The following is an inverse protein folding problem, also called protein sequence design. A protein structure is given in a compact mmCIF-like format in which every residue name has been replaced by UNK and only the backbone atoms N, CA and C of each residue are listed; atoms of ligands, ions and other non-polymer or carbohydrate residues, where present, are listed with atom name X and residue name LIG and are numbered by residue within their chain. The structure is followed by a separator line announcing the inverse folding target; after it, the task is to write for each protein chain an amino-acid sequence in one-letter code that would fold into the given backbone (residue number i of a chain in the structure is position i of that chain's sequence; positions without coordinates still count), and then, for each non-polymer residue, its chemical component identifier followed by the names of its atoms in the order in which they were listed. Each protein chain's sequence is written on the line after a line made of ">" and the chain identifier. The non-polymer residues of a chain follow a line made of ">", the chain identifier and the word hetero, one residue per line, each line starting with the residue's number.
data_IF_138922555619
#
_entry.id   IF_138922555619
#
_cell.length_a   1.000
_cell.length_b   1.000
_cell.length_c   1.000
_cell.angle_alpha   90.00
_cell.angle_beta   90.00
_cell.angle_gamma   90.00
#
_symmetry.space_group_name_H-M   'P 1'
#
loop_
_entity.id
_entity.type
_entity.pdbx_description
1 polymer ?
#
# COMPACT_ATOMS: atom_id res chain seq x y z
N UNK A 1 -9.77 -0.18 5.73
CA UNK A 1 -8.44 0.24 5.27
C UNK A 1 -8.18 1.81 7.11
N UNK A 2 -9.20 2.48 6.43
CA UNK A 2 -8.94 4.06 7.35
C UNK A 2 -9.19 3.57 8.89
N UNK A 3 -10.64 2.74 8.97
CA UNK A 3 -11.01 2.36 10.20
C UNK A 3 -9.71 1.49 11.34
N UNK A 4 -9.16 1.01 10.69
CA UNK A 4 -7.76 -0.03 11.04
C UNK A 4 -6.84 0.73 11.50
N UNK A 5 -6.04 1.76 10.46
CA UNK A 5 -5.14 2.71 10.83
C UNK A 5 -5.70 4.08 11.52
N UNK A 6 -6.37 4.29 11.80
CA UNK A 6 -7.32 5.06 12.98
C UNK A 6 -7.76 4.36 14.06
N UNK A 7 -8.02 3.03 14.17
CA UNK A 7 -8.02 2.30 15.51
C UNK A 7 -6.45 2.16 16.27
N UNK A 8 -5.36 1.93 15.42
CA UNK A 8 -4.03 1.91 15.98
C UNK A 8 -3.58 3.19 16.44
N UNK A 9 -3.80 3.84 15.63
CA UNK A 9 -2.89 5.23 16.18
C UNK A 9 -4.04 5.92 17.62
N UNK A 10 -5.08 5.72 17.42
CA UNK A 10 -5.86 6.41 18.84
C UNK A 10 -5.50 5.47 19.40
N UNK A 11 -5.24 4.23 19.72
CA UNK A 11 -4.61 3.54 20.50
C UNK A 11 -3.49 3.60 21.05
N UNK A 12 -2.48 3.82 20.03
CA UNK A 12 -0.75 4.30 20.47
C UNK A 12 -0.66 5.50 21.50
N UNK A 13 -1.95 7.01 20.45
CA UNK A 13 -2.13 7.94 21.27
C UNK A 13 -2.39 7.71 22.59
N UNK A 14 -3.30 6.75 23.03
CA UNK A 14 -3.80 7.05 24.75
C UNK A 14 -2.88 5.78 25.32
N UNK A 15 -1.77 5.59 24.90
CA UNK A 15 -0.64 4.41 25.50
C UNK A 15 0.82 5.99 26.20
N UNK A 16 0.57 7.01 25.06
CA UNK A 16 1.11 8.06 25.43
C UNK A 16 2.36 7.97 24.24
N UNK A 17 2.17 7.01 23.23
CA UNK A 17 3.06 7.60 21.66
C UNK A 17 2.91 8.59 20.79
N UNK A 18 3.93 9.47 21.05
CA UNK A 18 3.70 10.77 20.13
C UNK A 18 3.73 10.53 18.73
N UNK A 19 2.49 10.85 17.58
CA UNK A 19 2.48 10.95 16.52
C UNK A 19 2.19 12.07 15.62
N UNK A 20 3.54 12.00 14.79
CA UNK A 20 3.86 13.31 14.46
C UNK A 20 3.44 13.25 12.89
N UNK A 21 2.55 13.77 12.08
CA UNK A 21 2.54 13.73 10.89
C UNK A 21 2.88 14.66 9.84
N UNK A 22 2.98 14.75 8.80
CA UNK A 22 3.70 15.40 7.72
C UNK A 22 5.12 15.78 8.16
N UNK A 23 5.52 14.90 8.84
CA UNK A 23 6.84 14.85 9.21
C UNK A 23 7.95 13.72 8.17
N UNK A 24 8.46 13.74 7.30
CA UNK A 24 9.14 13.35 6.37
C UNK A 24 10.68 12.89 7.04
N UNK A 25 11.04 11.84 7.11
CA UNK A 25 12.27 11.07 7.17
C UNK A 25 13.52 11.44 5.94
N UNK A 26 14.14 12.12 6.54
CA UNK A 26 15.40 13.10 5.44
C UNK A 26 16.39 12.12 5.46
N UNK A 27 16.83 11.81 6.28
CA UNK A 27 18.30 10.94 7.43
C UNK A 27 18.21 10.25 8.02
N UNK A 28 19.51 9.99 8.54
CA UNK A 28 20.33 9.30 9.84
C UNK A 28 21.65 9.85 10.36
N UNK A 29 21.40 10.26 11.28
CA UNK A 29 22.42 10.39 12.16
C UNK A 29 23.21 9.07 12.73
N UNK A 30 24.30 8.63 12.39
CA UNK A 30 25.15 7.58 12.71
C UNK A 30 26.45 7.71 12.74
N UNK A 31 27.24 7.37 13.49
CA UNK A 31 28.27 7.14 14.42
C UNK A 31 28.76 5.97 14.64
N UNK A 32 29.88 5.54 14.07
CA UNK A 32 30.89 4.27 14.13
C UNK A 32 29.45 2.78 14.23
N UNK A 33 29.03 3.00 12.80
CA UNK A 33 27.82 2.08 13.00
C UNK A 33 26.88 2.20 13.93
N UNK A 34 26.25 3.10 14.76
CA UNK A 34 25.29 3.33 15.55
C UNK A 34 24.31 4.24 15.34
N UNK A 35 22.87 3.84 15.28
CA UNK A 35 22.10 5.23 15.34
C UNK A 35 22.06 5.85 16.66
N UNK A 36 22.48 7.33 16.47
CA UNK A 36 22.55 8.11 17.23
C UNK A 36 21.04 9.33 17.13
N UNK A 37 20.27 9.27 15.91
CA UNK A 37 19.07 10.31 15.36
C UNK A 37 18.42 9.88 13.94
N UNK A 38 17.50 10.43 14.07
CA UNK A 38 16.69 10.38 12.61
C UNK A 38 16.24 12.53 12.51
N UNK A 39 17.29 12.03 11.05
CA UNK A 39 16.71 13.66 10.52
C UNK A 39 15.08 13.91 9.72
N UNK A 40 14.81 14.26 10.09
CA UNK A 40 13.13 14.55 9.29
C UNK A 40 12.96 16.33 9.03
N UNK A 41 12.10 16.45 8.54
CA UNK A 41 11.50 17.80 7.72
C UNK A 41 11.05 18.83 9.06
N UNK A 42 10.71 18.14 10.08
CA UNK A 42 10.53 18.95 11.70
C UNK A 42 11.50 18.76 12.43
N UNK A 43 12.63 18.36 12.42
CA UNK A 43 13.83 18.83 13.28
C UNK A 43 14.26 17.15 13.53
N UNK A 44 15.52 17.30 14.31
CA UNK A 44 15.99 16.20 14.57
C UNK A 44 15.32 15.77 15.73
N UNK A 45 15.53 14.47 15.79
CA UNK A 45 14.87 13.64 16.46
C UNK A 45 16.24 12.15 17.20
N UNK A 46 16.56 12.75 18.86
CA UNK A 46 17.57 11.94 19.28
C UNK A 46 17.70 10.46 19.74
N UNK A 47 17.93 9.78 18.88
CA UNK A 47 17.21 8.03 19.66
C UNK A 47 18.74 6.81 18.80
N UNK A 48 18.33 6.11 19.71
CA UNK A 48 19.54 4.89 19.62
C UNK A 48 19.07 3.37 18.86
N UNK A 49 17.66 3.57 18.50
CA UNK A 49 16.93 2.22 17.61
C UNK A 49 16.11 3.11 16.96
N UNK A 50 15.68 2.62 15.56
CA UNK A 50 14.45 2.91 14.84
C UNK A 50 13.84 1.72 14.30
N UNK A 51 12.69 1.63 14.07
CA UNK A 51 12.36 0.18 13.44
C UNK A 51 11.54 1.02 12.02
N UNK A 52 11.73 0.76 10.81
CA UNK A 52 11.23 0.99 9.87
C UNK A 52 10.32 0.00 9.22
N UNK A 53 9.12 0.90 9.17
CA UNK A 53 7.59 0.32 9.28
C UNK A 53 7.17 1.17 7.77
N UNK A 54 8.13 1.52 6.69
CA UNK A 54 7.18 2.06 5.57
C UNK A 54 7.23 1.49 4.04
N UNK A 55 7.03 0.06 4.04
CA UNK A 55 6.15 -0.64 3.29
C UNK A 55 6.67 -0.27 2.39
N UNK A 56 6.06 0.21 0.98
CA UNK A 56 7.38 0.10 -0.05
C UNK A 56 7.90 1.14 -0.42
N UNK A 57 8.79 2.09 0.80
CA UNK A 57 9.59 2.57 0.84
C UNK A 57 10.77 2.39 1.78
N UNK A 58 10.47 1.07 2.13
CA UNK A 58 11.84 0.74 2.46
C UNK A 58 13.07 0.80 2.61
N UNK A 59 13.05 0.45 0.48
CA UNK A 59 14.31 0.80 0.31
C UNK A 59 14.92 1.98 0.23
N UNK A 60 14.19 3.08 -0.21
CA UNK A 60 14.52 4.47 0.16
C UNK A 60 14.97 5.11 1.50
N UNK A 61 14.32 4.03 2.62
CA UNK A 61 15.01 4.32 3.95
C UNK A 61 16.31 4.01 3.83
N UNK A 62 16.48 2.66 3.51
CA UNK A 62 17.75 1.67 3.94
C UNK A 62 18.77 2.16 2.75
N UNK A 63 18.36 2.81 2.18
CA UNK A 63 19.59 3.27 0.85
C UNK A 63 20.57 4.61 1.73
N UNK A 64 19.48 5.06 2.84
CA UNK A 64 20.18 6.56 3.45
C UNK A 64 21.17 5.87 4.69
N UNK A 65 21.08 4.34 4.85
CA UNK A 65 21.52 3.75 5.56
C UNK A 65 22.85 3.37 4.77
N UNK A 66 23.09 3.26 3.54
CA UNK A 66 24.17 2.38 2.57
C UNK A 66 23.62 0.73 3.12
N UNK A 67 22.42 0.19 3.17
CA UNK A 67 21.67 -0.90 3.56
C UNK A 67 21.28 -1.30 1.85
N UNK A 68 21.24 -2.48 1.45
CA UNK A 68 20.81 -2.60 0.21
C UNK A 68 19.71 -4.00 0.94
N UNK A 69 18.45 -4.01 1.05
CA UNK A 69 17.54 -5.17 1.33
C UNK A 69 16.77 -5.62 0.12
N UNK A 70 16.78 -7.22 -0.61
CA UNK A 70 15.90 -7.44 -1.37
C UNK A 70 14.44 -7.29 -1.25
N UNK A 71 14.04 -6.28 -1.46
CA UNK A 71 12.79 -5.36 -1.66
C UNK A 71 12.99 -4.73 -2.38
N UNK A 72 11.42 -4.68 -3.67
CA UNK A 72 11.31 -3.77 -4.36
C UNK A 72 9.98 -3.42 -4.37
N UNK A 73 10.17 -1.98 -4.93
CA UNK A 73 8.53 -1.48 -4.44
C UNK A 73 7.51 -1.38 -5.98
N UNK A 74 6.48 -2.15 -6.08
CA UNK A 74 5.70 -2.20 -7.01
C UNK A 74 4.49 -1.52 -6.50
N UNK A 75 3.97 -0.80 -8.11
CA UNK A 75 2.76 -0.49 -7.48
C UNK A 75 1.16 -1.11 -8.07
N UNK A 76 0.58 -1.53 -6.49
CA UNK A 76 -0.77 -2.04 -6.61
C UNK A 76 -1.76 -1.15 -6.92
N UNK A 77 -2.52 -1.58 -7.98
CA UNK A 77 -3.74 -0.51 -8.79
C UNK A 77 -4.81 -0.97 -7.97
N UNK A 78 -5.76 0.39 -7.85
CA UNK A 78 -7.15 0.36 -7.43
C UNK A 78 -7.78 1.45 -8.25
N UNK A 79 -9.35 1.24 -7.87
CA UNK A 79 -9.87 1.79 -8.73
C UNK A 79 -11.87 2.19 -7.85
N UNK A 80 -12.22 3.04 -7.97
CA UNK A 80 -13.52 3.22 -7.18
C UNK A 80 -14.94 3.55 -7.94
N UNK A 81 -15.66 3.09 -8.28
CA UNK A 81 -16.82 3.05 -9.03
C UNK A 81 -18.06 4.39 -8.23
N UNK A 82 -18.67 4.93 -9.10
CA UNK A 82 -20.16 5.61 -8.17
C UNK A 82 -20.92 4.84 -7.12
N UNK A 83 -21.36 5.84 -6.34
CA UNK A 83 -22.03 4.95 -5.32
C UNK A 83 -23.17 4.52 -5.94
N UNK A 84 -24.02 2.93 -5.44
CA UNK A 84 -24.78 2.04 -5.77
C UNK A 84 -25.46 1.34 -4.77
N UNK A 85 -26.83 1.27 -5.08
CA UNK A 85 -27.35 0.88 -3.37
C UNK A 85 -26.74 -0.36 -3.36
N UNK A 86 -26.87 -1.27 -1.82
CA UNK A 86 -25.90 -2.11 -1.01
C UNK A 86 -26.05 -3.11 -2.05
N UNK A 87 -25.14 -3.76 -2.05
CA UNK A 87 -25.37 -4.69 -3.06
C UNK A 87 -23.84 -5.82 -2.46
N UNK A 88 -22.51 -5.89 -1.53
CA UNK A 88 -21.78 -6.25 -1.47
C UNK A 88 -21.77 -6.34 0.22
N UNK A 89 -22.07 -7.41 0.79
CA UNK A 89 -21.67 -7.14 2.51
C UNK A 89 -20.35 -7.43 2.88
N UNK A 90 -19.34 -8.40 2.07
CA UNK A 90 -18.24 -8.81 2.35
C UNK A 90 -17.22 -8.58 0.99
N UNK A 91 -16.51 -9.10 1.73
CA UNK A 91 -15.21 -8.11 0.27
C UNK A 91 -14.64 -9.75 -0.16
N UNK A 92 -15.20 -9.55 -0.92
CA UNK A 92 -14.12 -10.76 -2.29
C UNK A 92 -13.67 -11.00 -2.81
N UNK A 93 -12.82 -11.85 -2.66
CA UNK A 93 -11.32 -11.99 -3.07
C UNK A 93 -11.00 -12.91 -4.27
N UNK A 94 -10.32 -12.60 -5.52
CA UNK A 94 -10.23 -13.61 -6.26
C UNK A 94 -8.47 -13.98 -7.20
N UNK A 95 -7.57 -14.78 -5.96
CA UNK A 95 -6.47 -15.00 -5.33
C UNK A 95 -5.96 -15.05 -7.01
N UNK A 96 -6.25 -16.12 -7.57
CA UNK A 96 -5.74 -16.12 -9.09
C UNK A 96 -5.79 -15.79 -10.30
N UNK A 97 -6.73 -14.54 -9.89
CA UNK A 97 -7.17 -12.93 -10.99
C UNK A 97 -6.33 -12.00 -10.03
N UNK A 98 -5.82 -12.31 -9.27
CA UNK A 98 -5.52 -10.37 -8.47
C UNK A 98 -6.29 -9.82 -8.00
N UNK A 99 -7.43 -10.09 -8.02
CA UNK A 99 -8.67 -8.85 -7.91
C UNK A 99 -9.28 -9.46 -6.40
N UNK A 100 -9.84 -8.13 -5.95
CA UNK A 100 -10.42 -7.91 -5.19
C UNK A 100 -11.71 -6.61 -5.24
N UNK A 101 -12.64 -6.65 -4.27
CA UNK A 101 -13.89 -6.22 -4.36
C UNK A 101 -14.30 -6.09 -3.10
N UNK A 102 -14.46 -4.90 -3.02
CA UNK A 102 -15.91 -4.47 -1.67
C UNK A 102 -16.86 -3.16 -2.20
N UNK A 103 -17.57 -3.24 -1.03
CA UNK A 103 -18.61 -1.74 -1.37
C UNK A 103 -18.29 -1.55 0.18
N UNK A 104 -17.85 0.05 -0.36
CA UNK A 104 -17.98 0.67 1.14
C UNK A 104 -19.26 1.45 1.48
N UNK A 105 -19.03 1.82 2.97
CA UNK A 105 -20.60 2.47 3.77
C UNK A 105 -21.11 3.45 3.08
N UNK A 106 -20.71 4.04 1.93
CA UNK A 106 -21.28 4.85 1.32
C UNK A 106 -21.71 4.24 -0.45
N UNK A 107 -21.48 3.53 -0.68
CA UNK A 107 -22.22 2.67 -1.83
C UNK A 107 -21.24 2.52 -2.60
N UNK A 108 -19.99 2.76 -3.06
CA UNK A 108 -19.21 2.90 -4.21
C UNK A 108 -18.14 1.58 -3.98
N UNK A 109 -18.50 0.94 -5.17
CA UNK A 109 -17.46 -0.68 -5.22
C UNK A 109 -15.88 -0.14 -5.44
N UNK A 110 -15.37 -0.31 -4.89
CA UNK A 110 -13.65 -0.70 -4.66
C UNK A 110 -13.21 -1.64 -4.95
N UNK A 111 -12.86 -1.61 -6.36
CA UNK A 111 -11.97 -2.71 -6.97
C UNK A 111 -10.01 -2.41 -7.22
N UNK A 112 -9.59 -3.72 -7.18
CA UNK A 112 -8.03 -3.59 -7.36
C UNK A 112 -7.17 -5.21 -6.77
N UNK A 113 -6.16 -5.04 -7.39
CA UNK A 113 -5.43 -6.56 -7.29
C UNK A 113 -4.45 -6.29 -7.88
N UNK A 114 -3.89 -6.18 -9.06
CA UNK A 114 -3.22 -6.41 -9.75
C UNK A 114 -1.77 -5.91 -9.37
N UNK A 115 -0.66 -6.14 -9.60
CA UNK A 115 0.59 -5.09 -9.62
C UNK A 115 1.18 -4.94 -11.26
N UNK A 116 1.84 -3.41 -10.95
CA UNK A 116 2.50 -2.95 -12.28
C UNK A 116 3.85 -3.79 -12.17
N UNK A 117 4.05 -4.90 -13.29
CA UNK A 117 5.18 -5.62 -13.53
C UNK A 117 6.56 -4.99 -13.72
N UNK A 118 6.65 -3.94 -12.57
CA UNK A 118 8.17 -2.89 -12.66
C UNK A 118 8.46 -2.20 -11.70
N UNK A 119 9.47 -1.95 -11.00
CA UNK A 119 9.70 -1.25 -9.82
C UNK A 119 9.20 -0.01 -9.90
N UNK A 120 8.20 0.78 -8.89
CA UNK A 120 8.11 2.36 -9.35
C UNK A 120 7.47 3.04 -8.19
N UNK A 121 7.52 3.90 -7.91
CA UNK A 121 6.74 4.62 -6.74
C UNK A 121 5.84 5.71 -7.47
N UNK A 122 5.52 5.77 -8.09
CA UNK A 122 3.97 6.22 -9.07
C UNK A 122 2.99 5.70 -7.89
N UNK A 123 1.79 6.74 -7.90
CA UNK A 123 1.25 6.18 -7.12
C UNK A 123 -0.36 7.02 -7.99
N UNK A 124 -0.47 7.00 -9.34
CA UNK A 124 -1.22 7.00 -10.28
C UNK A 124 -1.54 5.57 -11.20
N UNK A 125 -2.47 5.12 -11.18
CA UNK A 125 -3.21 4.45 -11.99
C UNK A 125 -2.71 4.38 -13.73
N UNK A 126 -2.49 3.28 -13.66
CA UNK A 126 -2.24 2.57 -14.94
C UNK A 126 -3.28 1.82 -15.87
N UNK A 127 -3.52 2.64 -16.77
CA UNK A 127 -4.78 1.93 -17.58
C UNK A 127 -4.78 0.62 -18.10
N UNK A 128 -3.44 -0.05 -18.35
CA UNK A 128 -2.94 -1.30 -19.02
C UNK A 128 -3.71 -2.26 -17.21
N UNK A 129 -3.31 -1.89 -16.45
CA UNK A 129 -3.80 -2.33 -14.99
C UNK A 129 -5.12 -2.67 -14.53
N UNK A 130 -5.35 -1.23 -14.47
CA UNK A 130 -7.10 -0.71 -14.40
C UNK A 130 -8.16 -1.80 -15.02
N UNK A 131 -7.59 -2.16 -16.58
CA UNK A 131 -8.15 -2.77 -17.45
C UNK A 131 -8.17 -4.20 -17.43
N UNK A 132 -6.96 -4.57 -16.47
CA UNK A 132 -7.19 -5.92 -16.36
C UNK A 132 -7.90 -6.36 -15.02
N UNK A 133 -7.83 -5.20 -13.91
CA UNK A 133 -9.00 -5.79 -12.88
C UNK A 133 -9.82 -5.46 -13.28
N UNK A 134 -10.49 -4.42 -13.76
CA UNK A 134 -11.48 -4.30 -14.46
C UNK A 134 -12.51 -5.73 -15.27
N UNK A 135 -11.89 -6.23 -15.88
CA UNK A 135 -11.41 -7.77 -16.30
C UNK A 135 -12.20 -8.21 -15.36
N UNK A 136 -11.03 -8.65 -14.63
CA UNK A 136 -11.24 -9.93 -13.54
C UNK A 136 -12.60 -9.68 -12.64
N UNK A 137 -13.36 -8.28 -12.40
CA UNK A 137 -14.15 -7.74 -11.97
C UNK A 137 -15.47 -7.98 -12.70
N UNK A 138 -15.26 -8.04 -14.52
CA UNK A 138 -16.93 -8.46 -14.74
C UNK A 138 -16.68 -10.22 -15.09
N UNK A 139 -15.60 -10.91 -15.09
CA UNK A 139 -15.49 -11.81 -14.61
C UNK A 139 -16.19 -12.85 -13.33
N UNK A 140 -15.91 -11.93 -12.43
CA UNK A 140 -16.73 -12.56 -11.19
C UNK A 140 -17.92 -11.42 -11.07
N UNK A 141 -18.75 -10.65 -11.73
CA UNK A 141 -19.73 -9.77 -11.33
C UNK A 141 -19.90 -9.03 -12.91
N UNK A 142 -20.72 -9.55 -13.74
CA UNK A 142 -20.86 -9.04 -14.56
C UNK A 142 -22.00 -7.65 -14.85
N UNK A 143 -22.77 -7.80 -13.90
CA UNK A 143 -23.50 -6.32 -13.81
C UNK A 143 -22.65 -5.40 -13.22
N UNK A 144 -21.67 -5.62 -13.09
CA UNK A 144 -20.50 -4.62 -12.96
C UNK A 144 -20.04 -3.56 -14.48
N UNK A 145 -20.43 -3.78 -15.20
CA UNK A 145 -20.49 -3.62 -17.04
C UNK A 145 -21.10 -1.90 -16.68
N UNK A 146 -21.97 -1.81 -15.84
CA UNK A 146 -22.99 -0.82 -15.76
C UNK A 146 -22.65 0.45 -14.83
N UNK A 147 -21.32 -0.11 -14.14
CA UNK A 147 -20.47 0.92 -12.95
C UNK A 147 -20.24 2.15 -13.88
N UNK A 148 -20.11 3.08 -13.35
CA UNK A 148 -18.94 4.39 -14.14
C UNK A 148 -18.33 4.44 -12.61
N UNK A 149 -16.94 4.36 -13.36
CA UNK A 149 -15.74 4.47 -12.84
C UNK A 149 -15.35 6.20 -12.48
N UNK A 150 -14.98 6.70 -10.86
CA UNK A 150 -14.90 7.86 -10.76
C UNK A 150 -13.23 8.24 -10.55
N UNK A 151 -12.98 7.29 -9.73
CA UNK A 151 -10.90 7.64 -10.34
C UNK A 151 -10.05 6.05 -9.70
N UNK A 152 -8.99 6.38 -10.13
CA UNK A 152 -8.06 5.10 -9.70
C UNK A 152 -7.18 5.62 -9.08
N UNK A 153 -6.29 5.08 -8.23
CA UNK A 153 -4.63 5.34 -7.86
C UNK A 153 -3.84 3.89 -7.90
N UNK A 154 -3.12 4.08 -7.47
CA UNK A 154 -1.80 3.21 -6.86
C UNK A 154 -1.39 3.34 -5.43
N UNK A 155 -1.33 2.37 -4.82
CA UNK A 155 -0.39 2.13 -3.82
C UNK A 155 1.19 1.67 -3.55
N UNK A 156 1.72 2.10 -3.35
CA UNK A 156 3.19 0.99 -3.41
C UNK A 156 3.95 0.08 -2.28
N UNK A 157 3.38 -1.01 -3.26
CA UNK A 157 3.70 -2.23 -2.24
C UNK A 157 5.35 -2.57 -2.04
N UNK A 158 5.69 -3.28 -1.08
CA UNK A 158 6.76 -3.47 -0.42
C UNK A 158 6.75 -5.27 -1.06
N UNK A 159 7.62 -5.62 -2.12
CA UNK A 159 7.35 -7.10 -2.62
C UNK A 159 8.88 -7.64 -2.34
N UNK A 160 9.29 -8.79 -1.87
CA UNK A 160 10.54 -9.07 -1.15
C UNK A 160 10.30 -10.32 -2.44
N UNK A 161 11.50 -11.29 -2.69
CA UNK A 161 12.00 -12.87 -2.86
C UNK A 161 11.07 -13.98 -2.43
N UNK A 162 10.66 -13.38 -1.18
CA UNK A 162 9.67 -14.68 -0.48
C UNK A 162 8.65 -14.62 -1.07
N UNK A 163 7.71 -13.06 -1.60
CA UNK A 163 6.76 -13.16 -2.41
C UNK A 163 6.90 -13.60 -3.63
N UNK A 164 8.27 -13.12 -4.68
CA UNK A 164 8.30 -14.06 -6.09
C UNK A 164 7.99 -15.64 -5.80
N UNK A 165 8.87 -16.16 -4.58
CA UNK A 165 9.43 -17.62 -4.65
C UNK A 165 8.05 -18.27 -4.17
N UNK A 166 6.99 -17.95 -3.93
CA UNK A 166 5.72 -18.13 -3.40
C UNK A 166 4.71 -18.37 -4.47
N UNK A 167 5.23 -17.96 -6.05
CA UNK A 167 3.84 -17.98 -6.96
C UNK A 167 4.97 -19.11 -7.92
N UNK A 168 6.17 -19.64 -7.70
CA UNK A 168 6.74 -20.29 -8.14
C UNK A 168 6.64 -21.89 -7.87
N UNK A 169 6.59 -21.68 -6.78
CA UNK A 169 5.74 -23.67 -6.18
C UNK A 169 4.44 -23.67 -6.69
N UNK A 170 3.59 -23.06 -7.07
CA UNK A 170 2.49 -24.04 -7.86
C UNK A 170 2.12 -24.14 -9.15
N UNK A 171 3.54 -24.82 -9.72
CA UNK A 171 3.85 -25.74 -10.48
C UNK A 171 3.65 -27.32 -10.42
#
# INVERSE_FOLDING_TARGET
>A
HDAVAWGYSRQADSMGFDIIQNCEVTGFDVNNGKIEGVQTSRGNIKTKKVGLCVAGSTTLLADMLNMRLPIEAHVLQACVSEPVKPLLHNVVTFGAGHFYCSQSDKGEMVMGGDLDGYNSYAQRGNMPMIQHVLTGGLAVFPNFSRLKMLRTWGGIMAVSYTHLRAHETCT
#
